data_IF_911689945542
#
_entry.id   IF_911689945542
#
_cell.length_a   1.000
_cell.length_b   1.000
_cell.length_c   1.000
_cell.angle_alpha   90.00
_cell.angle_beta   90.00
_cell.angle_gamma   90.00
#
_symmetry.space_group_name_H-M   'P 1'
#
loop_
_entity.id
_entity.type
_entity.pdbx_description
1 polymer ?
#
# COMPACT_ATOMS: atom_id res chain seq x y z
N UNK A 1 -17.11 -36.61 -30.28
CA UNK A 1 -15.56 -37.56 -30.56
C UNK A 1 -14.80 -36.55 -31.27
N UNK A 2 -14.01 -35.08 -30.74
CA UNK A 2 -13.27 -34.10 -31.28
C UNK A 2 -11.91 -34.66 -31.06
N UNK A 3 -10.93 -35.33 -31.73
CA UNK A 3 -9.28 -35.25 -31.44
C UNK A 3 -8.86 -33.64 -32.07
N UNK A 4 -8.14 -33.25 -31.37
CA UNK A 4 -6.96 -32.88 -31.69
C UNK A 4 -5.67 -33.37 -31.46
N UNK A 5 -4.53 -32.77 -32.07
CA UNK A 5 -3.14 -33.05 -32.10
C UNK A 5 -2.28 -33.07 -31.52
N UNK A 6 -1.27 -33.82 -31.08
CA UNK A 6 -0.17 -33.88 -30.58
C UNK A 6 1.01 -32.19 -30.97
N UNK A 7 0.98 -31.78 -30.10
CA UNK A 7 2.05 -30.46 -29.64
C UNK A 7 2.07 -30.38 -28.09
N UNK A 8 2.86 -30.66 -27.44
CA UNK A 8 3.11 -30.33 -26.47
C UNK A 8 4.13 -29.22 -26.14
N UNK A 9 3.16 -27.95 -25.95
CA UNK A 9 3.55 -26.55 -25.54
C UNK A 9 3.72 -26.81 -24.19
N UNK A 10 4.74 -26.97 -23.93
CA UNK A 10 5.24 -27.08 -22.34
C UNK A 10 5.03 -25.37 -21.99
N UNK A 11 4.08 -24.61 -22.23
CA UNK A 11 3.60 -23.04 -21.75
C UNK A 11 3.32 -23.76 -20.22
N UNK A 12 3.94 -23.47 -19.15
CA UNK A 12 3.91 -23.20 -18.01
C UNK A 12 3.03 -22.84 -17.67
N UNK A 13 1.85 -22.96 -17.53
CA UNK A 13 1.14 -21.77 -17.21
C UNK A 13 0.92 -21.10 -15.89
N UNK A 14 0.66 -19.80 -15.93
CA UNK A 14 1.23 -18.58 -15.33
C UNK A 14 0.42 -19.34 -14.01
N UNK A 15 0.75 -19.09 -12.88
CA UNK A 15 0.65 -19.74 -11.54
C UNK A 15 -0.31 -18.14 -11.04
N UNK A 16 -1.37 -18.06 -10.87
CA UNK A 16 -2.01 -16.49 -10.81
C UNK A 16 -2.31 -17.01 -8.77
N UNK A 17 -1.24 -16.59 -8.24
CA UNK A 17 -1.40 -17.01 -6.39
C UNK A 17 -1.10 -15.23 -6.03
N UNK A 18 -2.11 -14.24 -5.72
CA UNK A 18 -1.96 -13.61 -5.01
C UNK A 18 -1.49 -13.91 -3.22
N UNK A 19 -1.21 -14.76 -2.79
CA UNK A 19 -1.75 -15.02 -1.43
C UNK A 19 -3.25 -15.04 -1.02
N UNK A 20 -3.80 -15.06 0.14
CA UNK A 20 -4.85 -15.30 0.88
C UNK A 20 -5.83 -13.96 0.72
N UNK A 21 -5.05 -12.94 1.04
CA UNK A 21 -5.91 -11.59 0.67
C UNK A 21 -5.92 -10.77 -0.19
N UNK A 22 -5.30 -11.85 -1.62
CA UNK A 22 -5.46 -11.48 -3.05
C UNK A 22 -6.29 -11.58 -3.42
N UNK A 23 -7.14 -11.13 -4.78
CA UNK A 23 -8.07 -11.32 -5.42
C UNK A 23 -6.93 -11.45 -7.23
N UNK A 24 -6.46 -12.66 -7.61
CA UNK A 24 -5.81 -12.52 -8.79
C UNK A 24 -6.80 -12.94 -9.61
N UNK A 25 -5.94 -11.89 -10.99
CA UNK A 25 -6.64 -11.79 -12.51
C UNK A 25 -5.45 -11.84 -13.41
N UNK A 26 -5.44 -12.10 -14.53
CA UNK A 26 -5.05 -11.71 -16.08
C UNK A 26 -5.27 -10.62 -16.50
N UNK A 27 -4.83 -9.44 -17.12
CA UNK A 27 -5.25 -8.53 -17.76
C UNK A 27 -3.92 -8.92 -18.70
N UNK A 28 -4.07 -8.45 -20.27
CA UNK A 28 -3.09 -8.55 -21.25
C UNK A 28 -2.01 -9.88 -21.15
N UNK A 29 -2.62 -11.49 -20.06
CA UNK A 29 -1.35 -12.22 -20.44
C UNK A 29 -0.48 -11.76 -18.92
N UNK A 30 -0.51 -10.76 -18.01
CA UNK A 30 0.24 -10.20 -16.83
C UNK A 30 -0.67 -10.86 -15.44
N UNK A 31 -0.27 -11.28 -14.55
CA UNK A 31 -0.77 -11.58 -13.17
C UNK A 31 -0.94 -9.88 -12.64
N UNK A 32 -2.47 -9.47 -12.30
CA UNK A 32 -2.75 -8.53 -11.41
C UNK A 32 -3.34 -9.18 -10.62
N UNK A 33 -3.17 -8.82 -8.87
CA UNK A 33 -3.34 -8.93 -7.65
C UNK A 33 -4.13 -7.58 -7.17
N UNK A 34 -5.23 -7.81 -6.82
CA UNK A 34 -6.02 -6.98 -6.27
C UNK A 34 -5.93 -7.03 -4.62
N UNK A 35 -5.50 -6.60 -3.95
CA UNK A 35 -5.61 -6.70 -2.51
C UNK A 35 -6.94 -6.25 -1.43
N UNK A 36 -7.09 -7.11 -0.46
CA UNK A 36 -8.18 -6.51 0.35
C UNK A 36 -7.60 -4.87 1.29
N UNK A 37 -8.44 -4.66 1.86
CA UNK A 37 -8.45 -3.31 2.27
C UNK A 37 -7.05 -3.48 3.70
N UNK A 38 -5.94 -2.49 3.93
CA UNK A 38 -5.04 -3.19 4.77
C UNK A 38 -4.17 -4.20 4.20
N UNK A 39 -3.89 -4.08 2.35
CA UNK A 39 -3.40 -5.12 2.12
C UNK A 39 -2.85 -4.52 0.85
N UNK A 40 -1.56 -4.41 0.88
CA UNK A 40 -0.92 -4.14 -0.59
C UNK A 40 -0.25 -4.67 -1.19
N UNK A 41 0.40 -4.58 -2.82
CA UNK A 41 1.11 -5.83 -3.64
C UNK A 41 2.93 -5.52 -3.16
N UNK A 42 3.02 -6.24 -3.12
CA UNK A 42 4.45 -6.34 -2.55
C UNK A 42 5.38 -7.57 -3.21
N UNK A 43 5.98 -7.89 -4.05
CA UNK A 43 6.63 -8.98 -4.73
C UNK A 43 5.57 -9.87 -5.66
N UNK A 44 4.61 -9.33 -5.97
CA UNK A 44 3.36 -9.93 -6.71
C UNK A 44 2.30 -10.25 -5.82
N UNK A 45 2.73 -9.86 -4.93
CA UNK A 45 1.45 -10.81 -3.69
C UNK A 45 0.62 -9.67 -2.72
N UNK A 46 -0.30 -9.78 -2.26
CA UNK A 46 -0.81 -9.23 -1.42
C UNK A 46 -0.05 -9.29 0.03
N UNK A 47 0.88 -8.28 0.49
CA UNK A 47 0.95 -8.39 2.03
C UNK A 47 0.27 -7.24 2.80
N UNK A 48 0.83 -7.50 4.09
CA UNK A 48 -0.46 -6.55 4.96
C UNK A 48 0.51 -5.25 4.85
N UNK A 49 -0.09 -4.10 4.71
CA UNK A 49 -0.12 -2.52 4.52
C UNK A 49 -0.62 -1.49 5.58
N UNK A 50 -0.20 -1.84 6.83
CA UNK A 50 -1.33 -0.91 7.37
C UNK A 50 -0.15 0.27 8.53
N UNK A 51 -1.19 1.31 7.79
CA UNK A 51 -0.96 2.82 8.18
C UNK A 51 -2.27 3.23 9.68
N UNK A 52 -3.03 2.50 10.06
CA UNK A 52 -3.57 2.69 10.99
C UNK A 52 -4.66 4.04 10.30
N UNK A 53 -6.06 4.39 11.45
CA UNK A 53 -6.75 5.12 10.53
C UNK A 53 -6.45 6.29 9.95
N UNK A 54 -7.23 7.02 8.99
CA UNK A 54 -7.09 8.33 8.49
C UNK A 54 -5.66 7.91 7.64
N UNK A 55 -5.42 6.50 6.98
CA UNK A 55 -4.29 6.43 5.99
C UNK A 55 -3.91 5.93 5.19
N UNK A 56 -4.06 5.61 4.17
CA UNK A 56 -3.23 5.07 2.92
C UNK A 56 -2.79 4.44 2.97
N UNK A 57 -2.33 3.13 2.59
CA UNK A 57 -0.84 2.81 2.47
C UNK A 57 -0.90 2.05 1.51
N UNK A 58 0.59 2.09 1.06
CA UNK A 58 1.21 1.38 -0.33
C UNK A 58 2.58 1.06 -0.02
N UNK A 59 3.12 0.49 -0.99
CA UNK A 59 4.71 -0.49 -1.03
C UNK A 59 5.20 0.33 -2.33
N UNK A 60 6.38 1.42 -2.18
CA UNK A 60 6.99 1.76 -2.97
C UNK A 60 8.37 1.45 -2.78
N UNK A 61 9.34 0.84 -4.03
CA UNK A 61 10.45 0.78 -3.81
C UNK A 61 10.95 -0.48 -2.57
N UNK A 62 10.15 -0.93 -1.85
CA UNK A 62 10.07 -2.31 -0.96
C UNK A 62 9.59 -1.47 0.16
N UNK A 63 9.37 -0.18 0.06
CA UNK A 63 9.21 0.39 1.77
C UNK A 63 7.58 0.90 1.76
N UNK A 64 7.03 0.87 3.24
CA UNK A 64 6.14 0.93 2.93
C UNK A 64 5.54 2.38 3.45
N UNK A 65 4.87 3.09 2.52
CA UNK A 65 4.16 4.65 2.34
C UNK A 65 3.01 4.71 3.23
N UNK A 66 2.93 5.72 3.62
CA UNK A 66 1.69 6.03 4.70
C UNK A 66 1.57 7.75 3.97
N UNK A 67 0.05 7.65 3.63
CA UNK A 67 -0.30 9.09 3.25
C UNK A 67 -1.50 9.20 3.77
N UNK A 68 -0.98 10.05 4.85
CA UNK A 68 -1.90 10.51 5.95
C UNK A 68 -3.24 11.57 5.43
N UNK A 69 -4.42 11.54 5.57
CA UNK A 69 -5.11 12.49 5.93
C UNK A 69 -5.03 13.96 6.82
N UNK A 70 -5.28 14.77 5.93
CA UNK A 70 -4.94 16.11 6.76
C UNK A 70 -5.04 15.94 8.15
N UNK A 71 -3.96 16.99 8.60
CA UNK A 71 -4.03 17.24 10.39
C UNK A 71 -3.36 15.63 11.05
N UNK A 72 -3.06 14.80 10.07
CA UNK A 72 -2.41 13.67 10.37
C UNK A 72 -1.25 13.29 9.74
N UNK A 73 -0.24 12.88 10.84
CA UNK A 73 1.23 13.14 9.94
C UNK A 73 1.80 11.14 10.37
N UNK A 74 2.99 11.01 9.73
CA UNK A 74 3.65 9.39 9.86
C UNK A 74 4.23 9.68 11.06
N UNK A 75 4.18 8.78 12.43
CA UNK A 75 4.75 9.15 13.15
C UNK A 75 4.47 7.37 13.89
N UNK A 76 5.96 6.44 13.99
CA UNK A 76 6.08 5.31 13.95
C UNK A 76 5.28 4.11 12.92
N UNK A 77 5.32 4.79 11.95
CA UNK A 77 5.21 4.00 10.93
C UNK A 77 3.49 4.01 10.68
N UNK A 78 2.81 4.55 10.88
CA UNK A 78 1.46 5.00 11.24
C UNK A 78 0.72 6.41 11.21
N UNK A 79 -0.96 6.67 10.95
CA UNK A 79 -1.03 7.76 10.62
C UNK A 79 -1.55 8.22 11.90
N UNK A 80 -0.62 9.57 12.44
CA UNK A 80 -1.09 10.14 13.87
C UNK A 80 -1.52 11.32 13.94
N UNK A 81 -2.60 11.90 14.61
CA UNK A 81 -3.35 13.11 15.01
C UNK A 81 -2.08 14.26 15.01
N UNK A 82 -1.96 15.64 14.29
CA UNK A 82 -0.87 16.56 14.90
C UNK A 82 -1.74 17.84 14.38
N UNK A 83 -2.63 18.21 15.46
CA UNK A 83 -3.22 19.14 15.30
C UNK A 83 -2.61 20.01 15.88
N UNK A 84 -1.96 21.25 15.68
CA UNK A 84 -1.17 22.44 16.53
C UNK A 84 -2.03 23.98 16.30
N UNK A 85 -3.31 23.70 15.60
CA UNK A 85 -4.42 24.95 15.57
C UNK A 85 -4.17 25.77 14.48
N UNK A 86 -5.03 26.80 13.96
CA UNK A 86 -4.82 27.09 12.58
C UNK A 86 -3.84 27.86 12.11
N UNK A 87 -3.08 28.29 12.50
CA UNK A 87 -1.66 28.94 12.46
C UNK A 87 -0.31 28.08 12.80
N UNK A 88 -0.64 26.75 12.73
CA UNK A 88 0.56 26.22 13.76
C UNK A 88 0.50 25.06 12.53
N UNK A 89 2.53 25.13 12.21
CA UNK A 89 2.51 23.63 11.70
C UNK A 89 3.35 22.65 12.53
N UNK A 90 2.51 21.26 12.15
CA UNK A 90 2.78 20.47 13.24
C UNK A 90 4.23 19.51 12.72
N UNK A 91 4.72 18.79 13.59
CA UNK A 91 5.82 17.86 13.09
C UNK A 91 6.08 17.28 13.93
N UNK A 92 6.47 15.64 14.24
CA UNK A 92 7.03 14.69 15.02
C UNK A 92 8.56 14.75 14.75
N UNK A 93 9.29 15.17 15.97
CA UNK A 93 10.48 15.19 15.93
C UNK A 93 11.19 13.64 17.30
N UNK A 94 11.78 13.03 17.18
CA UNK A 94 12.31 12.07 18.47
C UNK A 94 10.72 11.66 19.35
N UNK A 95 10.11 11.10 18.50
CA UNK A 95 8.82 10.70 18.73
C UNK A 95 7.68 11.78 19.62
N UNK A 96 8.26 13.47 20.04
CA UNK A 96 8.05 14.30 20.28
C UNK A 96 6.82 15.18 19.43
N UNK A 97 5.69 15.99 19.45
CA UNK A 97 4.98 16.91 18.65
C UNK A 97 5.25 18.23 18.98
N UNK A 98 5.95 18.93 18.09
CA UNK A 98 5.89 19.66 17.67
C UNK A 98 5.69 21.39 17.38
N UNK A 99 4.93 22.08 17.72
CA UNK A 99 4.16 23.11 16.96
C UNK A 99 4.84 24.14 16.69
N UNK A 100 4.98 24.65 15.44
CA UNK A 100 5.89 26.29 15.10
C UNK A 100 4.19 27.22 14.74
N UNK A 101 4.50 28.23 14.92
CA UNK A 101 4.05 29.66 14.86
C UNK A 101 4.30 29.51 13.12
N UNK A 102 3.26 29.60 12.03
CA UNK A 102 3.63 30.17 10.99
C UNK A 102 3.64 31.92 11.37
N UNK A 103 5.16 32.50 10.97
CA UNK A 103 5.45 33.89 11.02
C UNK A 103 4.88 34.47 9.88
N UNK A 104 3.73 35.44 10.08
CA UNK A 104 3.65 36.06 9.04
C UNK A 104 5.04 36.62 8.54
N UNK A 105 4.93 36.92 6.91
CA UNK A 105 6.09 37.36 6.42
C UNK A 105 5.32 38.30 5.89
#
# INVERSE_FOLDING_TARGET
>A
MRKFSSDYVNEKIPECDCGPQGRCSFEEGLKKCTCENGFDVKDGICIECDCGPNGMCNFENDLKMCNCEPIFLVKDGKCTECDCGPKGKCSFENGLKNAFAKKDL
#
